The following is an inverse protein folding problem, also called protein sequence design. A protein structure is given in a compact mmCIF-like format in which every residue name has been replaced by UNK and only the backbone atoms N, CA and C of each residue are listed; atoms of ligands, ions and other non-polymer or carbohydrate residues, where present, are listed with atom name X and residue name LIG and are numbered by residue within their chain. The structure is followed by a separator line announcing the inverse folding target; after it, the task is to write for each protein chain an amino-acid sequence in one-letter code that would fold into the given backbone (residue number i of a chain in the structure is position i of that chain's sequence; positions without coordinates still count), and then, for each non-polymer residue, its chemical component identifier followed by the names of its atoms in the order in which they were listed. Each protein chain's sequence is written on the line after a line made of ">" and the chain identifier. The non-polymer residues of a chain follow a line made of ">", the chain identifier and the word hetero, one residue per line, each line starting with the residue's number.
data_IF_003506071580
#
_entry.id   IF_003506071580
#
_cell.length_a   1.000
_cell.length_b   1.000
_cell.length_c   1.000
_cell.angle_alpha   90.00
_cell.angle_beta   90.00
_cell.angle_gamma   90.00
#
_symmetry.space_group_name_H-M   'P 1'
#
loop_
_entity.id
_entity.type
_entity.pdbx_description
1 polymer ?
#
# COMPACT_ATOMS: atom_id res chain seq x y z
N UNK A 1 -22.73 -14.72 -9.13
CA UNK A 1 -22.29 -12.76 -8.34
C UNK A 1 -22.57 -12.12 -9.28
N UNK A 2 -22.29 -11.69 -10.64
CA UNK A 2 -21.60 -10.54 -11.19
C UNK A 2 -23.41 -9.81 -11.50
N UNK A 3 -24.02 -11.03 -11.88
CA UNK A 3 -25.61 -10.07 -11.99
C UNK A 3 -26.03 -9.50 -10.41
N UNK A 4 -25.70 -9.59 -9.26
CA UNK A 4 -25.85 -8.66 -7.89
C UNK A 4 -25.63 -7.62 -8.76
N UNK A 5 -23.92 -7.56 -8.57
CA UNK A 5 -22.75 -6.08 -8.90
C UNK A 5 -23.90 -5.33 -10.29
N UNK A 6 -24.25 -6.35 -11.14
CA UNK A 6 -24.83 -5.40 -11.75
C UNK A 6 -25.90 -4.67 -11.54
N UNK A 7 -27.13 -5.29 -10.59
CA UNK A 7 -27.83 -5.24 -10.22
C UNK A 7 -28.22 -3.87 -9.58
N UNK A 8 -26.81 -3.77 -8.66
CA UNK A 8 -26.76 -2.49 -7.88
C UNK A 8 -26.31 -0.83 -8.67
N UNK A 9 -25.63 -1.69 -9.74
CA UNK A 9 -24.87 -0.52 -10.63
C UNK A 9 -25.80 0.46 -11.07
N UNK A 10 -26.98 -0.95 -11.84
CA UNK A 10 -28.02 -0.23 -12.64
C UNK A 10 -29.13 0.56 -11.83
N UNK A 11 -29.14 0.35 -10.16
CA UNK A 11 -30.37 0.74 -9.69
C UNK A 11 -29.56 2.08 -8.39
N UNK A 12 -28.26 1.81 -8.12
CA UNK A 12 -27.66 2.80 -7.42
C UNK A 12 -26.65 3.18 -7.54
N UNK A 13 -26.01 3.16 -8.10
CA UNK A 13 -25.08 3.33 -9.65
C UNK A 13 -23.33 2.93 -8.65
N UNK A 14 -22.28 4.10 -9.15
CA UNK A 14 -20.96 3.19 -8.50
C UNK A 14 -20.72 2.77 -7.09
N UNK A 15 -21.23 4.25 -6.52
CA UNK A 15 -21.49 3.92 -4.90
C UNK A 15 -21.99 3.04 -3.86
N UNK A 16 -22.93 2.13 -4.66
CA UNK A 16 -23.73 1.00 -4.37
C UNK A 16 -22.35 -0.01 -3.86
N UNK A 17 -21.13 -0.53 -4.67
CA UNK A 17 -20.25 -1.35 -4.60
C UNK A 17 -18.92 -1.29 -4.17
N UNK A 18 -19.07 -1.70 -2.87
CA UNK A 18 -18.17 -1.29 -1.93
C UNK A 18 -16.88 -2.64 -1.49
N UNK A 19 -15.53 -2.39 -2.12
CA UNK A 19 -14.10 -3.11 -1.89
C UNK A 19 -13.47 -2.97 -0.10
N UNK A 20 -12.73 -3.77 0.06
CA UNK A 20 -11.80 -3.92 0.79
C UNK A 20 -10.70 -4.74 0.10
N UNK A 21 -9.68 -4.39 0.09
CA UNK A 21 -9.16 -4.39 -1.28
C UNK A 21 -7.26 -4.60 -0.74
N UNK A 22 -6.46 -5.32 -1.32
CA UNK A 22 -5.34 -5.08 -1.08
C UNK A 22 -4.56 -3.63 -1.63
N UNK A 23 -3.40 -3.24 -1.39
CA UNK A 23 -2.35 -2.27 -2.09
C UNK A 23 -1.12 -2.36 -1.98
N UNK A 24 -0.77 -3.79 -1.24
CA UNK A 24 0.93 -4.25 -1.11
C UNK A 24 1.49 -5.27 -2.13
N UNK A 25 2.74 -5.05 -2.42
CA UNK A 25 3.40 -6.12 -2.83
C UNK A 25 3.50 -7.79 -2.01
N UNK A 26 4.03 -8.08 -2.94
CA UNK A 26 4.80 -9.70 -2.38
C UNK A 26 3.15 -11.04 -2.58
N UNK A 27 3.18 -11.98 -1.67
CA UNK A 27 1.79 -12.94 -1.49
C UNK A 27 0.62 -11.94 -0.94
N UNK A 28 -0.07 -12.39 -1.75
CA UNK A 28 -1.79 -11.53 -2.09
C UNK A 28 -1.85 -10.14 -2.45
N UNK A 29 -0.65 -9.47 -3.10
CA UNK A 29 -0.60 -8.39 -3.73
C UNK A 29 -0.01 -8.53 -5.42
N UNK A 30 0.75 -7.39 -5.32
CA UNK A 30 2.00 -7.70 -6.50
C UNK A 30 1.10 -6.61 -7.12
N UNK A 31 2.01 -6.34 -8.49
CA UNK A 31 1.80 -5.57 -9.69
C UNK A 31 0.47 -6.05 -10.68
N UNK A 32 0.75 -7.43 -10.94
CA UNK A 32 -0.64 -8.02 -11.49
C UNK A 32 -1.77 -7.62 -10.65
N UNK A 33 -1.93 -8.13 -9.79
CA UNK A 33 -3.11 -8.11 -8.84
C UNK A 33 -3.89 -6.96 -8.52
N UNK A 34 -2.67 -5.97 -8.38
CA UNK A 34 -3.06 -4.43 -7.86
C UNK A 34 -3.59 -3.76 -9.01
N UNK A 35 -3.20 -4.06 -10.35
CA UNK A 35 -3.16 -3.51 -11.54
C UNK A 35 -4.91 -4.31 -11.96
N UNK A 36 -5.03 -5.67 -11.66
CA UNK A 36 -5.90 -5.99 -12.10
C UNK A 36 -7.19 -5.52 -11.02
N UNK A 37 -7.23 -5.73 -9.91
CA UNK A 37 -8.30 -5.25 -9.16
C UNK A 37 -8.54 -4.18 -9.16
N UNK A 38 -7.51 -2.91 -9.76
CA UNK A 38 -7.85 -1.57 -9.38
C UNK A 38 -8.39 -0.96 -10.56
N UNK A 39 -8.03 -1.96 -11.85
CA UNK A 39 -8.13 -1.59 -13.03
C UNK A 39 -10.04 -1.98 -13.61
N UNK A 40 -10.15 -2.89 -12.58
CA UNK A 40 -11.83 -3.56 -12.67
C UNK A 40 -12.41 -2.52 -11.16
N UNK A 41 -11.66 -2.08 -10.06
CA UNK A 41 -12.57 -1.23 -9.33
C UNK A 41 -12.71 0.10 -9.91
N UNK A 42 -11.52 0.97 -10.48
CA UNK A 42 -11.47 2.32 -10.97
C UNK A 42 -11.67 2.80 -12.23
N UNK A 43 -11.46 1.48 -12.91
CA UNK A 43 -11.61 2.06 -14.41
C UNK A 43 -12.91 1.14 -14.87
N UNK A 44 -13.70 0.04 -14.80
CA UNK A 44 -14.49 -0.31 -15.18
C UNK A 44 -16.06 -0.17 -14.47
N UNK A 45 -15.96 -0.18 -13.34
CA UNK A 45 -16.98 0.14 -12.08
C UNK A 45 -17.19 1.58 -11.53
N UNK A 46 -16.16 1.93 -11.64
CA UNK A 46 -15.77 3.89 -11.22
C UNK A 46 -16.04 4.11 -9.94
N UNK A 47 -15.94 2.81 -8.68
CA UNK A 47 -17.06 3.17 -7.05
C UNK A 47 -15.60 4.14 -6.84
N UNK A 48 -16.35 4.48 -5.67
CA UNK A 48 -15.95 5.70 -5.18
C UNK A 48 -15.38 4.90 -3.54
N UNK A 49 -15.92 3.91 -3.40
CA UNK A 49 -16.79 3.22 -2.04
C UNK A 49 -15.33 2.15 -1.97
N UNK A 50 -13.80 2.53 -1.78
CA UNK A 50 -13.30 1.50 -1.61
C UNK A 50 -12.36 2.01 -0.57
N UNK A 51 -12.13 1.11 0.23
CA UNK A 51 -10.59 0.97 1.52
C UNK A 51 -9.73 -0.08 1.60
N UNK A 52 -8.56 0.26 1.72
CA UNK A 52 -7.46 -1.12 1.50
C UNK A 52 -7.57 -1.20 2.97
N UNK A 53 -6.58 -2.15 3.05
CA UNK A 53 -6.20 -4.02 4.14
C UNK A 53 -6.13 -3.32 5.23
N UNK A 54 -5.43 -2.10 5.18
CA UNK A 54 -4.53 -1.95 6.69
C UNK A 54 -5.53 0.29 7.18
N UNK A 55 -5.92 0.51 6.46
CA UNK A 55 -6.14 1.52 6.48
C UNK A 55 -7.82 2.13 5.86
N UNK A 56 -8.69 2.68 6.51
CA UNK A 56 -10.30 2.16 6.83
C UNK A 56 -10.73 3.44 5.42
N UNK A 57 -10.11 3.76 4.31
CA UNK A 57 -10.32 4.86 3.27
C UNK A 57 -9.53 4.41 2.40
N UNK A 58 -9.59 5.21 0.98
CA UNK A 58 -8.40 5.02 -0.01
C UNK A 58 -7.82 6.01 0.23
N UNK A 59 -6.53 5.95 0.90
CA UNK A 59 -5.49 7.11 1.15
C UNK A 59 -4.14 6.49 1.47
N UNK A 60 -3.24 7.51 1.54
CA UNK A 60 -2.02 7.14 2.38
C UNK A 60 -0.92 7.62 2.96
N UNK A 61 -0.33 6.43 3.65
CA UNK A 61 0.28 6.25 5.74
C UNK A 61 0.86 7.42 5.02
N UNK A 62 1.70 7.83 3.73
CA UNK A 62 2.55 8.99 3.99
C UNK A 62 2.48 10.40 3.19
N UNK A 63 0.80 10.99 3.62
CA UNK A 63 0.43 12.23 2.93
C UNK A 63 1.42 13.03 3.18
N UNK A 64 2.06 13.56 4.32
CA UNK A 64 2.95 14.79 4.52
C UNK A 64 4.22 14.68 3.83
N UNK A 65 4.69 13.70 3.86
CA UNK A 65 6.44 13.37 2.96
C UNK A 65 6.33 13.44 1.40
N UNK A 66 4.97 12.96 1.02
CA UNK A 66 4.33 13.12 -0.17
C UNK A 66 4.46 14.52 -0.47
N UNK A 67 3.34 15.34 0.29
CA UNK A 67 2.88 17.14 0.22
C UNK A 67 4.34 18.06 -0.34
N UNK A 68 5.01 17.12 0.76
CA UNK A 68 6.73 17.80 0.94
C UNK A 68 7.57 17.46 -0.33
N UNK A 69 6.95 16.85 -1.14
CA UNK A 69 8.29 16.19 -2.11
C UNK A 69 8.97 14.73 -2.36
N UNK A 70 8.98 14.31 -1.00
CA UNK A 70 9.88 13.30 -0.86
C UNK A 70 8.85 12.03 -0.47
N UNK A 71 9.16 11.35 -1.21
CA UNK A 71 8.98 10.14 -1.66
C UNK A 71 9.48 9.27 -0.39
N UNK A 72 8.46 8.31 0.06
CA UNK A 72 8.88 7.68 1.49
C UNK A 72 9.83 6.19 1.55
N UNK A 73 9.72 6.10 -0.08
CA UNK A 73 11.30 4.96 -0.31
C UNK A 73 12.47 5.66 -1.02
N UNK A 74 13.24 6.74 -0.25
CA UNK A 74 14.20 7.02 -1.40
C UNK A 74 15.20 7.31 -0.87
N UNK A 75 15.63 5.97 -0.29
CA UNK A 75 17.08 5.60 -0.15
C UNK A 75 17.62 4.19 -0.63
N UNK A 76 18.28 3.89 -0.30
CA UNK A 76 19.06 2.26 -0.86
C UNK A 76 19.25 1.49 1.16
N UNK A 77 19.42 0.53 0.72
CA UNK A 77 19.79 -0.51 2.14
C UNK A 77 21.62 0.27 2.34
N UNK A 78 21.77 0.30 1.28
CA UNK A 78 23.90 0.50 1.70
C UNK A 78 23.47 1.82 2.37
N UNK A 79 23.06 2.95 2.61
CA UNK A 79 22.62 3.84 3.06
C UNK A 79 23.04 3.90 4.83
N UNK A 80 22.59 2.57 5.42
CA UNK A 80 22.56 2.09 7.12
C UNK A 80 23.86 1.41 6.55
N UNK A 81 24.78 1.27 6.02
CA UNK A 81 26.23 0.74 6.59
C UNK A 81 27.21 1.60 6.18
N UNK A 82 26.75 2.91 5.79
CA UNK A 82 27.36 4.11 5.70
C UNK A 82 27.13 5.26 6.28
N UNK A 83 26.03 5.48 7.03
CA UNK A 83 25.63 6.42 8.05
C UNK A 83 26.29 6.46 9.73
N UNK A 84 26.96 8.01 9.88
CA UNK A 84 27.67 7.69 11.25
C UNK A 84 26.43 7.53 12.39
N UNK A 85 25.13 7.80 12.20
CA UNK A 85 24.31 7.43 13.17
C UNK A 85 22.57 7.09 12.29
N UNK A 86 22.49 6.19 13.04
CA UNK A 86 20.60 5.70 12.60
C UNK A 86 19.96 5.91 13.47
N UNK A 87 18.81 6.68 12.86
CA UNK A 87 17.57 6.50 13.74
C UNK A 87 16.52 5.70 13.67
N UNK A 88 16.20 4.90 14.60
CA UNK A 88 14.93 3.94 14.26
C UNK A 88 13.76 4.87 15.24
N UNK A 89 12.63 5.29 14.18
CA UNK A 89 11.21 5.59 14.90
C UNK A 89 9.94 4.67 14.82
N UNK A 90 10.02 4.89 15.84
CA UNK A 90 8.14 3.78 15.91
C UNK A 90 8.44 2.65 15.15
N UNK A 91 9.66 1.85 15.37
CA UNK A 91 10.28 0.48 14.48
C UNK A 91 11.48 -0.46 15.16
N UNK A 92 10.85 -1.68 14.89
CA UNK A 92 10.86 -3.05 15.84
C UNK A 92 11.80 -3.62 14.57
N UNK A 93 13.55 -3.42 14.24
CA UNK A 93 13.66 -3.53 13.12
C UNK A 93 14.40 -5.00 12.65
N UNK A 94 14.75 -5.99 14.05
CA UNK A 94 14.69 -7.02 13.99
C UNK A 94 13.92 -8.19 14.27
N UNK A 95 12.70 -7.61 14.58
CA UNK A 95 11.41 -8.56 14.31
C UNK A 95 10.57 -8.22 12.90
N UNK A 96 10.31 -7.09 11.95
CA UNK A 96 9.56 -6.83 11.37
C UNK A 96 10.49 -6.62 9.85
N UNK A 97 11.81 -6.22 10.07
CA UNK A 97 12.77 -5.64 8.85
C UNK A 97 14.15 -6.68 8.98
N UNK A 98 13.91 -7.65 9.75
CA UNK A 98 15.10 -8.97 10.04
C UNK A 98 16.34 -8.41 9.38
N UNK A 99 15.75 -9.01 8.19
CA UNK A 99 17.35 -9.09 7.11
C UNK A 99 17.92 -7.63 6.52
N UNK A 100 17.01 -7.07 6.51
CA UNK A 100 17.44 -5.58 6.45
C UNK A 100 18.45 -5.24 7.98
N UNK A 101 17.82 -5.31 9.18
CA UNK A 101 18.43 -4.97 10.17
C UNK A 101 19.70 -5.58 10.60
N UNK A 102 19.54 -7.02 10.33
CA UNK A 102 21.20 -8.10 10.15
C UNK A 102 22.01 -7.89 9.09
N UNK A 103 21.50 -7.76 8.36
CA UNK A 103 22.57 -7.54 7.07
C UNK A 103 23.47 -6.49 6.75
N UNK A 104 22.61 -5.07 7.05
CA UNK A 104 23.00 -4.17 6.59
C UNK A 104 23.06 -2.61 8.08
N UNK A 105 22.24 -3.25 9.31
CA UNK A 105 22.06 -1.96 10.11
C UNK A 105 23.62 -2.54 11.62
N UNK A 106 23.47 -4.03 11.32
CA UNK A 106 24.92 -4.43 12.42
C UNK A 106 26.22 -4.59 12.23
N UNK A 107 25.88 -4.94 10.68
CA UNK A 107 27.83 -4.69 9.96
C UNK A 107 28.68 -3.74 10.82
N UNK A 108 27.87 -2.58 10.95
CA UNK A 108 28.55 -1.20 11.08
C UNK A 108 28.96 -1.17 12.61
#
# INVERSE_FOLDING_TARGET
>A
YCGVAKKVMDKDGPSGLVFNCFDHGGAGGGFENTWGTGKLMFTALQTPMVRIHNRPAYNSECHATRDMGVGELNNAYEDAELADCIMGIGANQYETQTNYFLAHWIPN
#
